data_IF_430166826065
#
_entry.id   IF_430166826065
#
_cell.length_a   1.000
_cell.length_b   1.000
_cell.length_c   1.000
_cell.angle_alpha   90.00
_cell.angle_beta   90.00
_cell.angle_gamma   90.00
#
_symmetry.space_group_name_H-M   'P 1'
#
loop_
_entity.id
_entity.type
_entity.pdbx_description
1 polymer ?
#
# COMPACT_ATOMS: atom_id res chain seq x y z
N UNK A 1 40.37 -11.61 8.66
CA UNK A 1 38.86 -11.94 8.08
C UNK A 1 37.76 -10.98 8.27
N UNK A 2 37.66 -10.20 7.37
CA UNK A 2 36.27 -8.98 8.20
C UNK A 2 35.00 -10.34 8.49
N UNK A 3 35.37 -10.26 9.74
CA UNK A 3 33.76 -10.80 10.63
C UNK A 3 33.03 -10.75 9.19
N UNK A 4 32.26 -12.01 8.97
CA UNK A 4 30.54 -11.95 7.59
C UNK A 4 29.75 -11.29 8.99
N UNK A 5 29.09 -10.37 8.26
CA UNK A 5 28.07 -9.80 8.99
C UNK A 5 26.93 -10.51 9.77
N UNK A 6 26.93 -10.64 10.57
CA UNK A 6 26.36 -11.75 11.83
C UNK A 6 24.60 -11.31 10.74
N UNK A 7 23.63 -11.86 10.36
CA UNK A 7 22.37 -12.10 9.84
C UNK A 7 21.56 -11.67 10.88
N UNK A 8 21.98 -10.45 11.25
CA UNK A 8 20.78 -9.39 11.86
C UNK A 8 19.24 -9.91 11.61
N UNK A 9 18.82 -10.71 12.63
CA UNK A 9 17.08 -10.82 12.44
C UNK A 9 15.86 -9.56 11.79
N UNK A 10 15.49 -10.20 11.30
CA UNK A 10 14.97 -8.68 10.58
C UNK A 10 14.04 -7.80 11.48
N UNK A 11 13.58 -8.40 12.80
CA UNK A 11 12.58 -7.74 13.67
C UNK A 11 13.63 -6.65 14.87
N UNK A 12 15.26 -6.97 14.91
CA UNK A 12 16.05 -6.19 15.02
C UNK A 12 16.35 -5.55 14.54
N UNK A 13 16.90 -4.10 15.77
CA UNK A 13 17.36 -2.22 15.37
C UNK A 13 19.15 -2.52 14.71
N UNK A 14 19.43 -1.66 14.17
CA UNK A 14 21.20 -1.50 14.27
C UNK A 14 22.24 -1.98 15.34
N UNK A 15 21.31 -1.91 16.20
CA UNK A 15 22.01 -2.38 17.72
C UNK A 15 21.95 -3.55 18.09
N UNK A 16 21.19 -4.17 17.24
CA UNK A 16 20.96 -5.85 17.70
C UNK A 16 19.40 -5.84 18.51
N UNK A 17 19.18 -4.47 18.92
CA UNK A 17 18.19 -4.87 19.81
C UNK A 17 16.74 -5.08 19.62
N UNK A 18 15.66 -5.90 20.04
CA UNK A 18 14.35 -5.98 19.67
C UNK A 18 13.96 -4.82 19.42
N UNK A 19 12.85 -4.51 17.96
CA UNK A 19 12.36 -3.50 17.78
C UNK A 19 10.54 -3.85 17.60
N UNK A 20 9.99 -3.71 18.39
CA UNK A 20 8.76 -3.63 18.51
C UNK A 20 7.83 -3.43 16.99
N UNK A 21 8.33 -2.76 16.08
CA UNK A 21 7.97 -2.20 15.30
C UNK A 21 7.92 -2.53 14.06
N UNK A 22 8.83 -3.34 14.05
CA UNK A 22 9.80 -4.75 13.14
C UNK A 22 9.05 -5.65 13.53
N UNK A 23 9.31 -6.18 14.53
CA UNK A 23 8.30 -7.57 15.17
C UNK A 23 7.27 -7.68 14.54
N UNK A 24 5.77 -6.23 15.05
CA UNK A 24 5.00 -6.07 14.81
C UNK A 24 4.61 -6.59 13.25
N UNK A 25 5.34 -5.28 12.49
CA UNK A 25 4.90 -5.83 10.95
C UNK A 25 5.35 -7.16 10.06
N UNK A 26 6.72 -8.03 10.72
CA UNK A 26 7.05 -9.40 10.37
C UNK A 26 5.94 -10.34 10.74
N UNK A 27 5.78 -10.59 11.76
CA UNK A 27 4.12 -10.78 12.36
C UNK A 27 2.95 -10.75 11.71
N UNK A 28 2.44 -9.09 11.34
CA UNK A 28 1.35 -9.51 10.62
C UNK A 28 1.89 -9.52 9.08
N UNK A 29 3.24 -9.78 8.37
CA UNK A 29 3.50 -9.99 7.52
C UNK A 29 3.66 -11.94 7.12
N UNK A 30 3.33 -12.33 8.17
CA UNK A 30 3.18 -14.05 8.05
C UNK A 30 1.38 -14.20 8.14
N UNK A 31 0.46 -13.65 8.90
CA UNK A 31 -0.29 -13.75 9.40
C UNK A 31 -1.41 -14.45 8.34
N UNK A 32 -0.91 -13.80 7.29
CA UNK A 32 -2.24 -14.19 6.31
C UNK A 32 -1.44 -15.37 5.44
N UNK A 33 -0.64 -15.62 5.21
CA UNK A 33 -0.09 -17.23 4.37
C UNK A 33 -0.54 -17.66 5.86
N UNK A 34 -0.44 -18.05 7.09
CA UNK A 34 -0.73 -18.93 8.51
C UNK A 34 -2.15 -19.29 7.99
N UNK A 35 -3.13 -18.11 7.96
CA UNK A 35 -4.25 -17.75 8.08
C UNK A 35 -4.59 -19.20 6.62
N UNK A 36 -3.98 -18.50 5.36
CA UNK A 36 -4.36 -19.62 3.97
C UNK A 36 -3.93 -20.90 4.04
N UNK A 37 -2.92 -21.02 4.85
CA UNK A 37 -2.20 -22.47 5.31
C UNK A 37 -3.30 -23.16 6.64
N UNK A 38 -3.41 -22.55 7.12
CA UNK A 38 -4.95 -23.26 7.76
C UNK A 38 -5.90 -23.26 7.87
N UNK A 39 -6.69 -22.12 6.89
CA UNK A 39 -7.61 -22.96 5.93
C UNK A 39 -7.54 -23.51 4.86
N UNK A 40 -6.37 -24.07 4.44
CA UNK A 40 -6.44 -24.96 3.66
C UNK A 40 -6.38 -26.69 4.44
N UNK A 41 -5.93 -26.97 5.47
CA UNK A 41 -5.48 -27.79 6.19
C UNK A 41 -6.89 -28.22 6.79
N UNK A 42 -8.03 -26.89 6.88
CA UNK A 42 -9.14 -27.69 7.57
C UNK A 42 -10.59 -27.83 6.61
N UNK A 43 -9.85 -27.64 5.69
CA UNK A 43 -10.62 -28.12 3.99
C UNK A 43 -11.50 -26.70 3.80
N UNK A 44 -11.29 -25.67 4.83
CA UNK A 44 -12.15 -24.78 4.74
C UNK A 44 -11.92 -23.16 2.96
N UNK A 45 -11.34 -24.11 2.27
CA UNK A 45 -11.22 -23.20 0.93
C UNK A 45 -12.10 -23.98 0.04
N UNK A 46 -13.27 -24.61 0.41
CA UNK A 46 -14.29 -25.14 -0.79
C UNK A 46 -13.54 -25.89 -2.00
N UNK A 47 -14.09 -25.97 -2.51
CA UNK A 47 -13.93 -27.38 -4.26
C UNK A 47 -12.86 -26.88 -4.47
N UNK A 48 -12.22 -25.80 -5.05
CA UNK A 48 -10.47 -25.65 -5.48
C UNK A 48 -10.14 -24.90 -5.26
N UNK A 49 -9.21 -25.89 -3.51
CA UNK A 49 -8.72 -25.19 -2.20
C UNK A 49 -7.21 -24.32 -2.94
N UNK A 50 -6.72 -25.44 -4.15
CA UNK A 50 -5.44 -24.80 -4.59
C UNK A 50 -5.24 -23.05 -5.37
N UNK A 51 -6.78 -22.96 -6.19
CA UNK A 51 -7.14 -21.89 -6.87
C UNK A 51 -7.26 -20.71 -6.13
N UNK A 52 -8.19 -21.32 -4.61
CA UNK A 52 -8.39 -20.56 -3.56
C UNK A 52 -7.01 -19.95 -2.75
N UNK A 53 -6.01 -20.78 -2.71
CA UNK A 53 -4.92 -20.09 -2.05
C UNK A 53 -4.22 -19.43 -3.44
N UNK A 54 -4.06 -19.61 -4.55
CA UNK A 54 -3.48 -18.68 -5.45
C UNK A 54 -4.51 -17.56 -5.45
N UNK A 55 -5.52 -17.21 -5.29
CA UNK A 55 -6.04 -16.03 -5.33
C UNK A 55 -5.70 -15.29 -4.29
N UNK A 56 -6.07 -16.24 -3.13
CA UNK A 56 -5.54 -15.25 -2.15
C UNK A 56 -4.06 -14.96 -1.63
N UNK A 57 -3.09 -15.32 -2.25
CA UNK A 57 -1.75 -15.05 -1.98
C UNK A 57 -1.16 -14.24 -2.60
N UNK A 58 -2.12 -13.63 -4.56
CA UNK A 58 -1.83 -12.41 -5.45
C UNK A 58 -2.77 -11.41 -4.67
N UNK A 59 -3.83 -11.60 -3.92
CA UNK A 59 -4.65 -10.21 -3.56
C UNK A 59 -3.17 -9.97 -2.11
N UNK A 60 -2.82 -10.73 -1.32
CA UNK A 60 -1.62 -10.54 -0.47
C UNK A 60 -0.94 -9.68 -0.80
N UNK A 61 -0.32 -10.27 -1.77
CA UNK A 61 0.89 -9.33 -2.92
C UNK A 61 0.44 -8.02 -2.78
N UNK A 62 -0.87 -8.03 -3.52
CA UNK A 62 -0.65 -5.89 -3.87
C UNK A 62 -1.04 -5.34 -2.51
N UNK A 63 -2.14 -6.15 -1.88
CA UNK A 63 -2.06 -5.34 -0.23
C UNK A 63 -0.94 -5.18 0.53
N UNK A 64 0.15 -5.27 0.40
CA UNK A 64 1.25 -5.46 0.66
C UNK A 64 1.94 -4.20 -0.04
N UNK A 65 1.91 -4.25 -1.53
CA UNK A 65 2.60 -3.66 -2.44
C UNK A 65 2.37 -2.18 -2.32
N UNK A 66 1.05 -1.85 -1.68
CA UNK A 66 0.08 -0.59 -1.45
C UNK A 66 0.33 -0.29 0.24
N UNK A 67 0.69 -1.10 0.74
CA UNK A 67 0.99 -0.79 1.91
C UNK A 67 3.06 -0.28 2.25
N UNK A 68 3.36 -1.18 1.56
CA UNK A 68 5.02 -0.62 1.07
C UNK A 68 4.81 0.92 0.68
N UNK A 69 4.01 1.09 -0.41
CA UNK A 69 3.48 2.84 -1.05
C UNK A 69 3.14 3.76 0.29
N UNK A 70 2.48 2.98 1.03
CA UNK A 70 1.64 3.92 2.01
C UNK A 70 2.59 4.26 3.20
N UNK A 71 3.37 3.74 3.26
CA UNK A 71 4.79 4.09 4.29
C UNK A 71 5.20 5.58 4.40
N UNK A 72 5.56 6.16 3.04
CA UNK A 72 6.16 7.21 3.13
C UNK A 72 5.01 8.84 3.34
N UNK A 73 3.53 7.96 2.47
CA UNK A 73 2.67 9.50 2.76
C UNK A 73 2.22 8.87 4.98
N UNK A 74 2.18 8.17 5.25
CA UNK A 74 1.84 7.80 7.06
C UNK A 74 3.04 8.53 7.43
N UNK A 75 4.02 8.50 6.88
CA UNK A 75 5.70 8.91 7.98
C UNK A 75 5.18 10.02 7.69
N UNK A 76 5.05 10.92 6.81
CA UNK A 76 4.62 12.49 6.94
C UNK A 76 3.43 12.61 7.52
N UNK A 77 2.51 12.28 7.28
CA UNK A 77 0.98 12.64 7.67
C UNK A 77 1.47 12.82 9.35
N UNK A 78 1.77 11.30 9.62
CA UNK A 78 1.93 11.00 11.25
C UNK A 78 2.68 11.80 12.26
N UNK A 79 3.53 11.93 11.26
CA UNK A 79 4.47 12.60 11.76
C UNK A 79 5.93 11.44 12.38
N UNK A 80 5.96 10.32 11.64
CA UNK A 80 6.28 9.44 12.57
C UNK A 80 7.34 8.21 11.51
N UNK A 81 8.57 9.07 12.07
CA UNK A 81 9.82 8.80 10.92
C UNK A 81 10.12 7.37 10.85
N UNK A 82 10.02 6.64 12.23
CA UNK A 82 10.58 5.31 12.46
C UNK A 82 9.50 4.11 11.38
N UNK A 83 8.74 4.86 10.77
CA UNK A 83 8.02 3.90 9.54
C UNK A 83 8.65 3.42 8.55
N UNK A 84 9.95 4.32 8.39
CA UNK A 84 10.46 4.28 7.24
C UNK A 84 11.99 2.82 7.12
N UNK A 85 11.67 2.53 8.52
CA UNK A 85 12.28 1.17 8.77
C UNK A 85 11.25 0.02 8.47
N UNK A 86 10.39 -0.34 8.17
CA UNK A 86 9.96 -1.53 7.56
C UNK A 86 9.72 -1.29 6.33
N UNK A 87 9.62 -0.38 5.80
CA UNK A 87 9.94 -0.12 4.49
C UNK A 87 9.96 -1.73 2.91
N UNK A 88 11.26 -2.00 3.55
CA UNK A 88 12.36 -2.73 3.15
C UNK A 88 11.33 -3.89 3.12
N UNK A 89 11.49 -4.31 4.71
CA UNK A 89 10.72 -5.49 5.01
C UNK A 89 9.16 -5.88 4.22
N UNK A 90 8.04 -4.76 4.24
CA UNK A 90 7.10 -4.65 3.29
C UNK A 90 7.65 -5.27 1.92
N UNK A 91 8.17 -4.40 0.92
CA UNK A 91 8.77 -4.46 -0.26
C UNK A 91 9.62 -6.10 -0.48
N UNK A 92 9.65 -6.72 0.52
CA UNK A 92 10.48 -7.85 0.20
C UNK A 92 9.35 -9.61 0.69
N UNK A 93 8.18 -8.39 1.54
CA UNK A 93 7.22 -9.27 2.00
C UNK A 93 6.15 -9.50 0.23
N UNK A 94 5.92 -8.06 -0.53
CA UNK A 94 5.17 -8.53 -1.32
C UNK A 94 6.13 -9.53 -2.62
N UNK A 95 7.03 -9.52 -2.78
CA UNK A 95 7.65 -10.26 -3.64
C UNK A 95 8.01 -11.78 -3.28
N UNK A 96 7.79 -11.97 -1.57
CA UNK A 96 7.57 -13.50 -1.02
C UNK A 96 6.47 -13.73 -1.85
N UNK A 97 5.19 -13.05 -1.16
CA UNK A 97 4.05 -13.76 -1.34
C UNK A 97 3.56 -13.59 -3.06
N UNK A 98 4.51 -12.78 -3.87
CA UNK A 98 3.89 -12.90 -5.86
C UNK A 98 5.01 -14.51 -6.03
N UNK A 99 5.97 -14.79 -5.58
CA UNK A 99 6.53 -15.66 -5.58
C UNK A 99 5.92 -17.52 -5.66
N UNK A 100 5.45 -17.07 -4.05
CA UNK A 100 4.38 -18.12 -3.47
C UNK A 100 3.14 -18.12 -4.77
N UNK A 101 2.50 -17.22 -4.91
CA UNK A 101 1.79 -17.21 -5.94
C UNK A 101 1.95 -17.70 -7.15
N UNK A 102 3.25 -17.30 -8.08
CA UNK A 102 3.61 -18.39 -9.06
C UNK A 102 3.94 -19.64 -9.14
N UNK A 103 4.07 -19.91 -8.08
CA UNK A 103 4.45 -21.17 -7.51
C UNK A 103 3.01 -22.26 -7.60
N UNK A 104 2.19 -21.19 -6.46
CA UNK A 104 0.75 -22.14 -6.84
C UNK A 104 0.28 -21.91 -8.13
N UNK A 105 0.31 -21.27 -8.65
CA UNK A 105 -0.09 -21.41 -10.04
C UNK A 105 0.58 -22.35 -10.73
N UNK A 106 1.89 -22.82 -10.91
CA UNK A 106 2.48 -24.38 -11.02
C UNK A 106 2.00 -25.07 -10.72
N UNK A 107 1.39 -25.16 -9.06
CA UNK A 107 0.84 -25.92 -8.39
C UNK A 107 -0.35 -26.82 -9.28
N UNK A 108 -1.57 -25.06 -9.61
CA UNK A 108 -2.62 -25.50 -9.78
C UNK A 108 -2.85 -25.71 -11.84
N UNK A 109 -1.64 -25.86 -12.27
CA UNK A 109 -1.46 -26.36 -13.27
C UNK A 109 -0.80 -28.05 -13.44
N UNK A 110 -0.88 -28.61 -12.24
CA UNK A 110 -0.04 -29.45 -12.28
C UNK A 110 1.48 -30.11 -12.36
N UNK A 111 2.31 -29.13 -12.06
CA UNK A 111 3.77 -29.42 -12.18
C UNK A 111 3.90 -29.29 -13.99
N UNK A 112 2.77 -29.18 -15.09
CA UNK A 112 3.25 -29.33 -16.23
C UNK A 112 3.92 -27.78 -16.80
N UNK A 113 4.88 -27.57 -16.82
CA UNK A 113 5.89 -26.61 -17.17
C UNK A 113 5.61 -25.69 -18.58
N UNK A 114 5.74 -26.08 -19.03
CA UNK A 114 5.56 -26.35 -21.00
C UNK A 114 4.39 -25.86 -20.76
N UNK A 115 2.82 -26.40 -19.97
CA UNK A 115 1.23 -25.19 -20.02
C UNK A 115 1.66 -24.13 -19.51
N UNK A 116 2.72 -24.05 -18.09
CA UNK A 116 2.62 -23.10 -17.63
C UNK A 116 3.08 -21.66 -18.38
N UNK A 117 4.26 -21.66 -19.35
CA UNK A 117 4.64 -21.13 -20.11
C UNK A 117 3.78 -20.83 -21.38
N UNK A 118 3.49 -21.94 -21.94
CA UNK A 118 2.30 -21.73 -23.04
C UNK A 118 1.38 -20.54 -22.98
N UNK A 119 0.96 -20.65 -21.40
CA UNK A 119 -0.14 -20.47 -21.54
C UNK A 119 0.02 -18.62 -20.65
N UNK A 120 1.06 -18.68 -20.22
CA UNK A 120 1.42 -17.08 -19.53
C UNK A 120 2.31 -16.43 -21.02
N UNK A 121 2.11 -17.08 -22.10
CA UNK A 121 2.78 -16.24 -23.27
C UNK A 121 1.29 -15.88 -24.17
N UNK A 122 0.09 -16.83 -23.96
CA UNK A 122 -0.88 -16.87 -24.70
C UNK A 122 -2.04 -16.12 -24.24
N UNK A 123 -2.08 -15.88 -22.91
CA UNK A 123 -3.04 -15.28 -22.43
C UNK A 123 -2.64 -13.36 -21.66
N UNK A 124 -2.68 -12.54 -21.81
CA UNK A 124 -2.54 -11.80 -22.10
C UNK A 124 -2.30 -11.20 -20.49
N UNK A 125 -3.59 -11.27 -19.65
CA UNK A 125 -2.96 -10.80 -18.52
C UNK A 125 -2.21 -11.58 -17.53
N UNK A 126 -1.57 -13.17 -17.71
CA UNK A 126 -0.73 -13.45 -17.44
C UNK A 126 0.45 -12.99 -17.57
N UNK A 127 0.98 -12.67 -19.19
CA UNK A 127 2.12 -11.88 -19.28
C UNK A 127 2.03 -10.48 -18.19
N UNK A 128 0.91 -9.83 -18.30
CA UNK A 128 0.75 -8.63 -17.86
C UNK A 128 1.39 -8.98 -15.86
N UNK A 129 0.88 -9.73 -15.48
CA UNK A 129 1.22 -10.34 -13.73
C UNK A 129 2.36 -10.74 -13.86
N UNK A 130 3.58 -11.51 -14.96
CA UNK A 130 4.94 -12.02 -15.00
C UNK A 130 5.69 -11.34 -15.07
N UNK A 131 5.12 -10.03 -15.86
CA UNK A 131 6.16 -8.69 -16.36
C UNK A 131 5.93 -7.91 -14.76
N UNK A 132 5.06 -7.68 -13.94
CA UNK A 132 5.32 -7.37 -12.59
C UNK A 132 5.60 -8.00 -12.05
N UNK A 133 5.97 -9.47 -11.97
CA UNK A 133 6.57 -10.44 -11.12
C UNK A 133 8.05 -10.43 -11.37
N UNK A 134 8.43 -10.25 -12.53
CA UNK A 134 10.06 -9.63 -13.11
C UNK A 134 10.39 -8.42 -12.58
N UNK A 135 9.56 -7.44 -12.63
CA UNK A 135 10.03 -6.24 -12.17
C UNK A 135 9.96 -6.34 -10.49
N UNK A 136 8.99 -7.06 -9.76
CA UNK A 136 9.47 -7.16 -8.34
C UNK A 136 10.68 -8.08 -7.84
N UNK A 137 11.03 -9.18 -8.68
CA UNK A 137 12.45 -9.52 -8.66
C UNK A 137 13.33 -8.87 -8.78
N UNK A 138 13.56 -7.88 -9.57
CA UNK A 138 14.62 -7.18 -10.06
C UNK A 138 14.86 -6.21 -9.17
N UNK A 139 13.68 -5.45 -8.15
CA UNK A 139 13.55 -4.48 -6.65
C UNK A 139 14.01 -5.42 -5.96
N UNK A 140 13.46 -7.02 -5.48
CA UNK A 140 14.09 -7.67 -4.66
C UNK A 140 15.56 -8.28 -4.63
N UNK A 141 16.47 -8.42 -5.76
CA UNK A 141 17.93 -8.14 -5.84
C UNK A 141 18.63 -7.42 -5.38
N UNK A 142 18.32 -5.90 -5.72
CA UNK A 142 18.31 -5.07 -5.69
C UNK A 142 18.01 -4.44 -4.24
N UNK A 143 17.50 -4.99 -3.53
CA UNK A 143 17.50 -4.62 -1.81
C UNK A 143 18.48 -4.98 -1.09
N UNK A 144 19.16 -5.49 -1.25
CA UNK A 144 20.34 -5.61 -0.33
C UNK A 144 20.77 -4.89 -0.01
N UNK A 145 21.67 -4.51 0.75
CA UNK A 145 23.04 -3.14 1.46
C UNK A 145 24.00 -3.53 0.46
N UNK A 146 24.79 -4.57 -0.17
CA UNK A 146 25.58 -4.55 -1.01
C UNK A 146 24.71 -3.91 -2.38
N UNK A 147 23.98 -4.56 -3.05
CA UNK A 147 23.26 -3.73 -4.23
C UNK A 147 23.27 -1.75 -3.75
N UNK A 148 22.35 -1.85 -2.66
CA UNK A 148 22.12 -0.76 -2.33
C UNK A 148 23.14 0.92 -2.18
N UNK A 149 24.94 -0.10 -2.05
CA UNK A 149 25.81 0.42 -2.36
C UNK A 149 26.31 0.74 -3.68
N UNK A 150 26.37 0.07 -3.97
CA UNK A 150 26.81 -0.36 -5.62
C UNK A 150 25.97 0.20 -6.63
N UNK A 151 24.63 0.61 -6.54
CA UNK A 151 24.06 1.74 -7.78
C UNK A 151 23.65 2.78 -6.92
N UNK A 152 24.38 2.89 -5.44
CA UNK A 152 24.17 4.68 -5.35
C UNK A 152 23.15 5.39 -6.40
N UNK A 153 23.41 5.98 -6.90
CA UNK A 153 22.44 7.55 -7.59
C UNK A 153 21.27 6.39 -8.03
N UNK A 154 21.81 5.35 -8.49
CA UNK A 154 21.20 4.56 -10.16
C UNK A 154 19.74 3.72 -9.03
N UNK A 155 20.01 3.54 -7.87
CA UNK A 155 18.98 3.06 -7.12
C UNK A 155 17.63 3.19 -6.64
N UNK A 156 17.70 4.62 -6.39
CA UNK A 156 16.74 4.95 -6.34
C UNK A 156 15.86 5.75 -7.70
N UNK A 157 16.30 5.28 -8.78
CA UNK A 157 15.78 5.37 -10.27
C UNK A 157 15.20 3.90 -10.50
N UNK A 158 15.83 2.72 -10.42
CA UNK A 158 15.45 1.59 -10.68
C UNK A 158 14.09 1.49 -9.54
N UNK A 159 14.10 2.06 -8.64
CA UNK A 159 13.06 1.44 -7.47
C UNK A 159 11.74 2.72 -7.73
N UNK A 160 11.86 3.48 -8.37
CA UNK A 160 10.72 4.21 -8.76
C UNK A 160 9.81 3.59 -9.93
N UNK A 161 10.37 2.05 -10.13
CA UNK A 161 9.47 1.14 -11.13
C UNK A 161 8.59 0.66 -10.11
N UNK A 162 8.37 0.63 -8.74
CA UNK A 162 7.33 0.41 -8.03
C UNK A 162 5.80 0.63 -8.73
N UNK A 163 5.96 2.08 -8.73
CA UNK A 163 4.94 2.50 -8.93
C UNK A 163 4.21 2.20 -10.30
N UNK A 164 4.80 1.70 -11.78
CA UNK A 164 4.49 1.01 -12.60
C UNK A 164 4.17 -0.52 -12.46
N UNK A 165 5.14 -0.72 -11.73
CA UNK A 165 4.78 -2.71 -11.47
C UNK A 165 3.38 -2.25 -10.71
N UNK A 166 2.83 -1.66 -9.50
CA UNK A 166 1.66 -1.41 -8.83
C UNK A 166 0.64 -1.53 -9.90
N UNK A 167 0.29 -0.26 -10.72
CA UNK A 167 -0.53 -0.24 -11.91
C UNK A 167 -0.21 -1.36 -12.61
N UNK A 168 0.32 -2.43 -12.72
CA UNK A 168 0.89 -3.38 -13.55
C UNK A 168 0.13 -4.82 -12.95
N UNK A 169 -0.07 -4.67 -11.18
CA UNK A 169 -0.39 -5.18 -10.59
C UNK A 169 -2.00 -5.50 -10.52
N UNK A 170 -1.99 -3.78 -10.40
CA UNK A 170 -3.44 -3.98 -10.04
C UNK A 170 -4.33 -4.21 -11.36
N UNK A 171 -3.70 -3.67 -12.84
CA UNK A 171 -4.89 -4.32 -14.17
C UNK A 171 -4.97 -5.68 -14.20
N UNK A 172 -3.76 -6.44 -13.67
CA UNK A 172 -3.67 -8.01 -13.49
C UNK A 172 -4.68 -8.25 -12.92
N UNK A 173 -4.90 -8.07 -11.13
CA UNK A 173 -5.71 -8.24 -10.40
C UNK A 173 -7.63 -8.23 -11.07
N UNK A 174 -7.83 -6.72 -12.12
CA UNK A 174 -8.86 -6.44 -12.49
C UNK A 174 -9.44 -7.69 -13.76
N UNK A 175 -8.27 -7.95 -14.60
CA UNK A 175 -8.64 -8.78 -15.39
C UNK A 175 -8.83 -10.33 -14.95
N UNK A 176 -8.63 -10.86 -13.85
CA UNK A 176 -8.43 -11.73 -13.21
C UNK A 176 -10.23 -11.96 -12.54
N UNK A 177 -10.51 -11.09 -11.53
CA UNK A 177 -11.60 -10.74 -11.37
C UNK A 177 -12.82 -10.87 -12.80
N UNK A 178 -13.82 -11.98 -11.93
CA UNK A 178 -14.71 -12.43 -12.98
C UNK A 178 -16.12 -12.05 -12.99
N UNK A 179 -16.58 -11.66 -11.96
CA UNK A 179 -17.92 -11.07 -11.51
C UNK A 179 -17.65 -10.23 -10.70
N UNK A 180 -17.23 -10.02 -9.28
CA UNK A 180 -17.26 -9.09 -8.38
C UNK A 180 -15.90 -8.22 -8.81
N UNK A 181 -15.49 -7.23 -9.01
CA UNK A 181 -14.22 -6.14 -8.85
C UNK A 181 -14.54 -5.41 -7.84
N UNK A 182 -15.56 -5.51 -6.96
CA UNK A 182 -14.96 -4.38 -5.84
C UNK A 182 -13.33 -4.39 -4.91
N UNK A 183 -12.69 -5.51 -4.97
CA UNK A 183 -11.93 -5.36 -4.48
C UNK A 183 -10.55 -5.04 -5.28
N UNK A 184 -10.69 -5.12 -6.66
CA UNK A 184 -9.68 -4.31 -7.60
C UNK A 184 -9.73 -2.76 -7.40
N UNK A 185 -11.12 -2.81 -7.33
CA UNK A 185 -11.50 -1.51 -7.38
C UNK A 185 -11.19 -0.73 -6.17
N UNK A 186 -11.44 -1.24 -5.23
CA UNK A 186 -11.11 -0.63 -3.70
C UNK A 186 -9.46 -0.39 -3.84
N UNK A 187 -8.87 -1.18 -3.78
CA UNK A 187 -7.21 -1.52 -3.70
C UNK A 187 -7.12 -0.38 -4.78
N UNK A 188 -7.66 -0.38 -6.11
CA UNK A 188 -7.26 0.79 -7.11
C UNK A 188 -7.34 2.29 -6.42
N UNK A 189 -8.26 2.42 -5.51
CA UNK A 189 -8.74 3.89 -4.55
C UNK A 189 -7.68 4.27 -3.95
N UNK A 190 -7.15 2.99 -3.09
CA UNK A 190 -5.95 3.00 -2.33
C UNK A 190 -4.98 3.88 -2.71
N UNK A 191 -4.48 2.89 -4.37
CA UNK A 191 -3.14 3.57 -4.74
C UNK A 191 -3.81 5.20 -5.58
N UNK A 192 -4.83 5.22 -5.91
CA UNK A 192 -4.57 6.52 -6.40
C UNK A 192 -5.07 8.14 -5.24
N UNK A 193 -5.19 7.38 -4.21
CA UNK A 193 -5.32 8.25 -2.99
C UNK A 193 -3.66 8.36 -2.65
N UNK A 194 -2.75 7.30 -2.54
CA UNK A 194 -1.18 7.56 -2.54
C UNK A 194 -1.00 7.88 -3.79
N UNK A 195 -0.48 8.06 -4.91
CA UNK A 195 -0.37 8.66 -6.06
C UNK A 195 -0.97 9.75 -5.70
N UNK A 196 -1.94 10.29 -5.54
CA UNK A 196 -2.46 11.91 -5.08
C UNK A 196 -1.89 12.94 -4.72
N UNK A 197 -1.79 12.13 -3.22
CA UNK A 197 -0.86 12.60 -1.76
C UNK A 197 0.51 12.91 -2.35
N UNK A 198 1.15 12.22 -3.53
CA UNK A 198 2.25 12.26 -3.56
C UNK A 198 2.68 13.97 -4.76
N UNK A 199 1.39 13.60 -5.98
CA UNK A 199 1.18 14.71 -6.63
C UNK A 199 0.67 16.30 -6.21
N UNK A 200 0.30 16.02 -4.78
CA UNK A 200 0.08 17.43 -4.24
C UNK A 200 1.62 17.70 -3.53
N UNK A 201 2.16 16.87 -3.28
CA UNK A 201 3.44 17.11 -2.71
C UNK A 201 4.73 17.92 -3.74
N UNK A 202 4.46 17.13 -4.62
CA UNK A 202 5.05 17.22 -6.27
C UNK A 202 4.18 18.85 -7.02
N UNK A 203 3.44 19.01 -6.71
CA UNK A 203 3.00 20.46 -7.00
C UNK A 203 3.03 21.67 -6.05
N UNK A 204 3.56 21.02 -4.27
CA UNK A 204 3.71 21.98 -3.60
C UNK A 204 2.29 22.82 -3.10
N UNK A 205 0.95 21.89 -3.15
CA UNK A 205 0.25 22.20 -2.56
C UNK A 205 0.29 22.09 -1.05
N UNK A 206 -0.47 23.02 -0.13
CA UNK A 206 -0.12 22.52 1.29
C UNK A 206 -0.80 21.27 1.99
N UNK A 207 -0.53 20.55 2.67
CA UNK A 207 -0.62 19.94 2.89
C UNK A 207 -1.80 19.46 4.35
N UNK A 208 -2.67 20.04 4.12
CA UNK A 208 -3.55 20.63 5.56
C UNK A 208 -5.10 19.67 5.75
N UNK A 209 -6.02 19.83 6.65
CA UNK A 209 -6.68 19.00 6.51
C UNK A 209 -8.02 19.20 5.11
N UNK A 210 -8.11 20.21 4.72
CA UNK A 210 -9.25 20.54 3.84
C UNK A 210 -8.66 19.77 2.34
N UNK A 211 -7.01 20.18 1.88
CA UNK A 211 -6.37 19.64 1.07
C UNK A 211 -6.98 17.98 0.77
N UNK A 212 -6.52 17.57 2.33
CA UNK A 212 -6.26 15.86 2.07
C UNK A 212 -8.04 15.55 2.19
N UNK A 213 -8.71 16.49 2.56
CA UNK A 213 -10.60 15.56 1.94
C UNK A 213 -10.78 16.21 0.89
N UNK A 214 -10.75 17.16 0.44
CA UNK A 214 -10.70 17.38 -0.97
C UNK A 214 -9.99 15.52 -1.92
N UNK A 215 -8.84 15.59 -1.74
CA UNK A 215 -8.27 14.19 -1.91
C UNK A 215 -9.06 13.12 -1.72
N UNK A 216 -9.21 13.27 -0.70
CA UNK A 216 -10.39 11.89 -0.28
C UNK A 216 -11.81 11.67 -1.59
N UNK A 217 -12.08 13.05 -1.13
CA UNK A 217 -14.06 12.80 -2.38
C UNK A 217 -13.50 12.70 -3.53
N UNK A 218 -12.16 13.37 -4.07
CA UNK A 218 -12.43 13.34 -5.91
C UNK A 218 -11.51 11.84 -5.70
N UNK A 219 -10.91 10.98 -5.11
CA UNK A 219 -10.22 9.68 -5.48
C UNK A 219 -11.75 9.21 -5.23
N UNK A 220 -12.52 9.20 -4.18
CA UNK A 220 -13.89 8.61 -4.00
C UNK A 220 -14.39 8.42 -5.48
N UNK A 221 -14.65 9.39 -6.10
CA UNK A 221 -15.67 9.60 -7.19
C UNK A 221 -15.39 9.04 -7.94
N UNK A 222 -13.76 9.09 -8.69
CA UNK A 222 -13.11 8.73 -9.33
C UNK A 222 -13.06 7.14 -9.36
N UNK A 223 -13.25 6.44 -8.61
CA UNK A 223 -13.37 4.97 -8.04
C UNK A 223 -14.25 4.61 -8.54
N UNK A 224 -15.67 5.47 -7.83
CA UNK A 224 -17.07 5.39 -8.32
C UNK A 224 -17.12 5.21 -9.72
N UNK A 225 -16.70 6.30 -10.58
CA UNK A 225 -16.19 6.43 -11.98
C UNK A 225 -15.75 5.18 -12.50
N UNK A 226 -15.05 4.32 -12.12
CA UNK A 226 -13.82 3.51 -12.60
C UNK A 226 -14.50 1.99 -12.53
N UNK A 227 -15.21 1.87 -11.29
CA UNK A 227 -16.12 0.88 -11.24
C UNK A 227 -17.54 0.90 -12.02
N UNK A 228 -17.99 1.97 -12.33
CA UNK A 228 -19.27 2.10 -13.45
C UNK A 228 -18.96 2.46 -14.60
N UNK A 229 -17.24 2.41 -15.21
CA UNK A 229 -17.03 2.18 -16.33
C UNK A 229 -16.49 0.13 -16.87
N UNK A 230 -16.07 0.23 -15.52
CA UNK A 230 -15.39 -1.47 -15.83
C UNK A 230 -16.59 -2.18 -15.98
N UNK A 231 -17.66 -2.11 -15.20
CA UNK A 231 -18.75 -2.75 -15.93
C UNK A 231 -19.65 -2.81 -17.16
N UNK A 232 -19.94 -0.89 -17.10
CA UNK A 232 -19.99 -0.93 -18.77
C UNK A 232 -19.65 -1.48 -20.09
N UNK A 233 -18.07 -1.16 -19.85
CA UNK A 233 -17.39 -1.86 -20.81
C UNK A 233 -17.47 -3.14 -21.09
N UNK A 234 -16.90 -3.96 -20.02
CA UNK A 234 -16.23 -5.33 -19.43
C UNK A 234 -17.72 -6.56 -19.53
N UNK A 235 -18.55 -5.71 -19.02
CA UNK A 235 -19.92 -6.68 -18.45
C UNK A 235 -21.35 -6.13 -19.08
N UNK A 236 -21.62 -5.04 -20.15
CA UNK A 236 -22.25 -4.65 -20.97
C UNK A 236 -23.66 -3.98 -19.51
N UNK A 237 -23.15 -3.99 -18.40
CA UNK A 237 -24.03 -3.38 -17.17
C UNK A 237 -23.67 -1.40 -17.40
N UNK A 238 -25.27 -1.37 -17.67
CA UNK A 238 -25.49 0.61 -18.10
C UNK A 238 -24.45 1.09 -16.70
N UNK A 239 -23.79 1.91 -17.00
CA UNK A 239 -23.07 2.74 -16.46
C UNK A 239 -23.79 3.58 -15.18
N UNK A 240 -24.93 3.83 -15.19
CA UNK A 240 -26.22 4.52 -14.44
C UNK A 240 -26.23 3.84 -13.45
N UNK A 241 -26.64 2.49 -13.62
CA UNK A 241 -27.20 1.42 -12.83
C UNK A 241 -26.31 1.27 -12.03
N UNK A 242 -25.12 1.17 -12.28
CA UNK A 242 -23.70 1.43 -11.31
C UNK A 242 -23.87 2.21 -10.25
N UNK A 243 -23.98 3.08 -11.07
CA UNK A 243 -23.64 4.85 -10.23
C UNK A 243 -24.97 4.97 -8.90
N UNK A 244 -26.25 4.33 -9.92
CA UNK A 244 -27.12 4.67 -9.15
C UNK A 244 -27.33 3.57 -7.57
N UNK A 245 -26.13 2.34 -7.63
CA UNK A 245 -26.25 1.78 -6.89
C UNK A 245 -25.07 1.74 -5.99
N UNK A 246 -24.19 3.00 -6.12
CA UNK A 246 -22.89 3.75 -5.22
C UNK A 246 -24.03 4.25 -4.22
N UNK A 247 -25.04 4.91 -4.47
CA UNK A 247 -25.97 5.73 -3.81
C UNK A 247 -27.14 5.05 -3.27
N UNK A 248 -27.56 3.96 -3.68
CA UNK A 248 -28.90 3.41 -3.26
C UNK A 248 -28.32 2.39 -1.50
N UNK A 249 -27.14 2.48 -1.52
CA UNK A 249 -26.57 1.63 -0.03
C UNK A 249 -27.63 0.29 -0.18
N UNK A 250 -27.71 -1.22 -0.66
CA UNK A 250 -27.96 -2.07 -0.32
C UNK A 250 -27.10 -2.86 0.37
N UNK A 251 -27.50 -4.08 0.58
CA UNK A 251 -26.84 -4.90 1.66
C UNK A 251 -25.28 -4.69 2.04
N UNK A 252 -24.65 -4.22 0.95
CA UNK A 252 -23.35 -4.11 0.43
C UNK A 252 -23.02 -3.02 0.59
N UNK A 253 -21.47 -2.36 1.02
CA UNK A 253 -21.61 -1.00 0.97
C UNK A 253 -20.19 -1.09 -0.32
N UNK A 254 -20.38 -0.53 -1.23
CA UNK A 254 -19.27 -0.12 -2.81
C UNK A 254 -18.41 0.45 -2.28
N UNK A 255 -17.14 -0.46 -3.07
CA UNK A 255 -15.87 0.44 -3.32
C UNK A 255 -15.45 1.83 -2.61
N UNK A 256 -16.13 2.57 -3.49
CA UNK A 256 -16.00 4.19 -3.34
C UNK A 256 -16.14 4.52 -2.25
N UNK A 257 -17.06 3.92 -1.33
CA UNK A 257 -17.57 4.37 -0.12
C UNK A 257 -16.24 4.16 0.92
N UNK A 258 -15.76 3.25 0.90
CA UNK A 258 -14.77 2.23 1.51
C UNK A 258 -13.10 2.80 1.34
N UNK A 259 -13.04 3.64 0.30
CA UNK A 259 -12.00 4.75 -0.31
C UNK A 259 -12.37 5.88 0.41
N UNK A 260 -13.32 6.36 0.51
CA UNK A 260 -13.78 7.93 0.98
C UNK A 260 -13.12 7.42 2.73
N UNK A 261 -13.90 6.66 3.08
CA UNK A 261 -13.79 5.89 4.34
C UNK A 261 -11.84 5.97 4.79
N UNK A 262 -11.54 5.44 4.24
CA UNK A 262 -9.80 5.59 4.06
C UNK A 262 -8.81 6.21 3.65
N UNK A 263 -9.41 7.52 2.92
CA UNK A 263 -9.47 8.51 2.50
C UNK A 263 -9.18 9.74 3.84
N UNK A 264 -10.50 9.49 4.56
CA UNK A 264 -10.92 10.56 5.69
C UNK A 264 -9.64 10.15 6.97
N UNK A 265 -9.21 9.31 6.64
CA UNK A 265 -8.20 8.49 8.13
C UNK A 265 -6.99 10.03 7.66
N UNK A 266 -6.27 10.19 6.73
CA UNK A 266 -5.34 11.35 6.37
C UNK A 266 -6.18 12.94 6.58
N UNK A 267 -6.96 13.10 6.43
CA UNK A 267 -7.09 14.65 7.19
C UNK A 267 -7.43 14.57 8.41
N UNK A 268 -8.05 13.55 9.03
CA UNK A 268 -8.55 13.53 10.39
C UNK A 268 -7.03 13.17 11.33
N UNK A 269 -6.05 12.39 10.64
CA UNK A 269 -4.48 12.03 11.35
C UNK A 269 -4.19 13.13 11.28
N UNK A 270 -3.90 14.05 10.32
CA UNK A 270 -3.29 15.30 10.27
C UNK A 270 -4.08 16.94 11.13
N UNK A 271 -5.23 16.62 11.35
CA UNK A 271 -5.99 17.74 12.04
C UNK A 271 -5.86 17.12 13.75
N UNK A 272 -5.83 16.13 14.30
CA UNK A 272 -5.35 15.68 15.61
C UNK A 272 -3.67 16.38 15.90
N UNK A 273 -3.27 15.47 15.11
CA UNK A 273 -1.92 16.56 15.24
C UNK A 273 -1.56 18.04 15.62
N UNK A 274 -2.14 18.40 14.42
CA UNK A 274 -1.92 19.75 14.89
C UNK A 274 -3.16 20.29 15.69
N UNK A 275 -3.51 19.88 15.88
CA UNK A 275 -4.37 20.26 17.88
C UNK A 275 -3.58 20.35 19.07
N UNK A 276 -2.70 18.87 18.69
CA UNK A 276 -1.99 18.46 19.60
C UNK A 276 -0.51 19.40 19.70
N UNK A 277 -0.17 19.59 18.90
CA UNK A 277 1.28 20.64 18.32
C UNK A 277 1.28 22.01 19.22
N UNK A 278 -0.82 22.33 18.71
CA UNK A 278 -1.18 23.61 19.55
C UNK A 278 -1.17 23.50 20.89
N UNK A 279 -1.88 22.82 21.06
CA UNK A 279 -2.27 22.80 23.04
C UNK A 279 -0.91 22.01 23.71
N UNK A 280 0.58 21.32 22.96
CA UNK A 280 1.40 21.65 23.76
C UNK A 280 2.71 23.23 23.46
N UNK A 281 2.56 23.56 22.68
CA UNK A 281 3.05 25.22 22.42
C UNK A 281 2.35 25.90 23.36
N UNK A 282 1.22 25.76 23.51
CA UNK A 282 0.73 26.70 24.71
C UNK A 282 0.78 26.22 25.95
N UNK A 283 1.04 25.22 26.50
CA UNK A 283 1.41 24.63 27.81
C UNK A 283 3.34 24.66 28.08
N UNK A 284 3.62 25.15 27.70
CA UNK A 284 5.40 25.96 27.48
C UNK A 284 5.46 26.97 28.01
N UNK A 285 5.77 27.19 28.89
CA UNK A 285 5.84 28.52 29.51
C UNK A 285 7.39 28.76 28.89
N UNK A 286 8.35 28.37 28.31
CA UNK A 286 9.53 29.28 27.66
C UNK A 286 9.67 29.60 26.43
N UNK A 287 7.69 29.38 25.66
CA UNK A 287 7.68 29.54 24.42
C UNK A 287 6.71 30.76 24.36
N UNK A 288 5.95 31.02 25.69
CA UNK A 288 5.15 32.33 25.94
C UNK A 288 6.44 33.49 25.11
N UNK A 289 6.11 34.20 23.92
CA UNK A 289 6.09 36.24 23.74
C UNK A 289 6.50 36.88 24.95
N UNK A 290 7.96 36.92 25.05
CA UNK A 290 7.59 37.76 26.33
C UNK A 290 7.32 39.12 26.31
N UNK A 291 6.10 39.06 27.44
CA UNK A 291 5.23 40.66 27.39
C UNK A 291 6.27 41.54 27.14
N UNK A 292 5.57 42.54 26.14
CA UNK A 292 6.55 43.47 25.99
C UNK A 292 6.59 44.79 27.33
N UNK A 293 7.43 45.25 28.08
CA UNK A 293 7.71 45.27 29.10
C UNK A 293 7.24 46.83 29.30
N UNK A 294 5.73 47.35 29.30
CA UNK A 294 5.30 48.40 29.46
C UNK A 294 5.71 49.62 29.84
N UNK A 295 6.49 50.39 28.30
CA UNK A 295 7.03 51.69 28.82
C UNK A 295 6.82 52.90 29.60
N UNK A 296 5.82 52.42 30.77
CA UNK A 296 4.79 53.67 31.92
C UNK A 296 6.31 53.52 32.74
N UNK A 297 7.28 52.60 33.08
CA UNK A 297 8.52 53.15 34.03
C UNK A 297 9.12 54.13 33.42
N UNK A 298 9.64 54.69 32.69
CA UNK A 298 10.37 55.76 32.26
C UNK A 298 10.41 57.00 32.13
N UNK A 299 9.18 57.46 33.02
CA UNK A 299 8.65 59.36 32.82
C UNK A 299 8.55 59.32 34.48
N UNK A 300 9.43 58.49 35.30
CA UNK A 300 9.64 59.13 36.62
C UNK A 300 10.87 58.75 37.31
N UNK A 301 11.78 59.11 36.71
CA UNK A 301 12.70 60.51 37.19
C UNK A 301 13.36 61.08 36.76
#
# INVERSE_FOLDING_TARGET
MPALPAFSAPWRDRAGRLSGLKLSVFLFALAPGLWLAGAYAGDALGAKPITALLHGTGEWAVRFLLLSLAVTPLRRIANFPKLILVRRMLGLTVLAYALIHLALYVVDQNFVLTKVVSEIVTRFYLTIGFVALFGLVVLGVTSTDGMIRRLGKAWPRLHKAVYTIAVLGLVHYFLQAKIDVSDPVFWTGGFLLLMGWRALQRLRWPINPLTLLGLAVAVALVTAGLEAAWYGFASGIPAERVLQANLAFPSMIRPAWWVLALGLILPAVNAARLAWDRSNTRTDPKTRPAQPRSRQAMAAR
#
